data_IF_424490420093
#
_entry.id   IF_424490420093
#
_cell.length_a   1.000
_cell.length_b   1.000
_cell.length_c   1.000
_cell.angle_alpha   90.00
_cell.angle_beta   90.00
_cell.angle_gamma   90.00
#
_symmetry.space_group_name_H-M   'P 1'
#
loop_
_entity.id
_entity.type
_entity.pdbx_description
1 polymer ?
#
# COMPACT_ATOMS: atom_id res chain seq x y z
N UNK A 1 -18.22 71.81 -42.29
CA UNK A 1 -17.29 71.62 -43.47
C UNK A 1 -16.49 72.14 -43.27
N UNK A 2 -14.63 71.91 -43.98
CA UNK A 2 -14.58 70.54 -44.50
C UNK A 2 -12.59 70.27 -44.02
N UNK A 3 -12.08 69.25 -44.49
CA UNK A 3 -12.60 68.04 -45.43
C UNK A 3 -11.77 66.58 -44.06
N UNK A 4 -10.81 66.35 -44.86
CA UNK A 4 -9.36 65.61 -44.68
C UNK A 4 -8.09 65.59 -44.97
N UNK A 5 -7.10 65.20 -44.64
CA UNK A 5 -5.97 64.51 -45.50
C UNK A 5 -4.96 63.93 -44.92
N UNK A 6 -4.06 62.51 -44.95
CA UNK A 6 -3.25 62.17 -44.14
C UNK A 6 -2.07 61.85 -44.37
N UNK A 7 -1.15 61.23 -43.75
CA UNK A 7 0.47 60.78 -44.01
C UNK A 7 1.68 62.18 -43.63
N UNK A 8 2.82 61.16 -44.01
CA UNK A 8 3.27 60.26 -43.91
C UNK A 8 4.13 59.54 -42.55
N UNK A 9 4.80 58.00 -42.90
CA UNK A 9 6.02 57.92 -42.22
C UNK A 9 7.04 58.22 -41.60
N UNK A 10 6.95 57.22 -40.40
CA UNK A 10 8.52 57.31 -40.01
C UNK A 10 9.10 55.67 -39.23
N UNK A 11 9.97 55.21 -39.31
CA UNK A 11 10.18 53.91 -39.25
C UNK A 11 10.48 53.50 -37.16
N UNK A 12 10.18 52.44 -37.14
CA UNK A 12 10.37 51.64 -35.56
C UNK A 12 10.89 50.18 -35.94
N UNK A 13 12.05 50.04 -35.40
CA UNK A 13 12.66 47.96 -35.76
C UNK A 13 11.87 47.82 -34.44
N UNK A 14 11.41 46.53 -34.47
CA UNK A 14 11.30 45.52 -33.93
C UNK A 14 12.17 44.32 -33.68
N UNK A 15 12.89 43.98 -32.83
CA UNK A 15 14.01 43.08 -32.41
C UNK A 15 13.27 41.93 -32.19
N UNK A 16 13.07 40.82 -32.79
CA UNK A 16 12.19 39.09 -32.62
C UNK A 16 12.91 38.52 -31.89
N UNK A 17 13.12 38.94 -30.41
CA UNK A 17 13.47 37.62 -29.59
C UNK A 17 12.76 36.32 -29.47
N UNK A 18 13.05 35.60 -30.58
CA UNK A 18 12.49 34.04 -30.20
C UNK A 18 12.95 33.05 -29.35
N UNK A 19 11.68 33.34 -28.14
CA UNK A 19 11.65 32.22 -27.10
C UNK A 19 11.55 31.17 -27.79
N UNK A 20 12.83 30.00 -27.87
CA UNK A 20 13.11 28.47 -27.90
C UNK A 20 11.68 27.96 -27.15
N UNK A 21 10.70 26.92 -28.34
CA UNK A 21 9.29 26.46 -27.65
C UNK A 21 10.31 25.19 -26.65
N UNK A 22 10.38 24.93 -25.63
CA UNK A 22 10.27 23.61 -25.24
C UNK A 22 9.60 22.35 -25.42
N UNK A 23 10.06 22.00 -26.84
CA UNK A 23 9.80 20.44 -26.96
C UNK A 23 9.82 19.64 -25.99
N UNK A 24 8.24 19.30 -25.30
CA UNK A 24 8.72 17.75 -24.91
C UNK A 24 8.70 17.13 -25.97
N UNK A 25 10.23 16.24 -25.99
CA UNK A 25 10.52 14.75 -26.76
C UNK A 25 9.74 13.76 -25.68
N UNK A 26 8.48 13.70 -26.59
CA UNK A 26 7.44 12.54 -26.45
C UNK A 26 7.88 11.45 -27.17
N UNK A 27 8.83 10.80 -26.70
CA UNK A 27 9.41 9.44 -26.84
C UNK A 27 8.08 8.17 -26.89
N UNK A 28 7.54 8.23 -28.42
CA UNK A 28 6.58 7.17 -28.34
C UNK A 28 8.05 5.85 -28.28
N UNK A 29 8.36 5.53 -27.56
CA UNK A 29 9.25 4.40 -27.55
C UNK A 29 7.91 2.83 -27.91
N UNK A 30 8.55 2.08 -28.83
CA UNK A 30 7.88 1.14 -28.91
C UNK A 30 7.25 0.16 -28.14
N UNK A 31 6.42 0.62 -27.56
CA UNK A 31 6.18 -0.32 -26.43
C UNK A 31 6.56 -1.51 -26.09
N UNK A 32 7.50 -2.74 -26.13
CA UNK A 32 7.50 -3.63 -26.64
C UNK A 32 6.52 -4.90 -25.16
N UNK A 33 5.67 -5.47 -26.39
CA UNK A 33 4.67 -6.27 -25.55
C UNK A 33 5.57 -7.41 -24.84
N UNK A 34 5.47 -7.71 -23.17
CA UNK A 34 5.88 -8.72 -23.03
C UNK A 34 4.59 -9.79 -22.61
N UNK A 35 4.64 -11.01 -23.07
CA UNK A 35 4.05 -12.08 -22.90
C UNK A 35 4.49 -12.80 -21.66
N UNK A 36 3.57 -13.63 -20.92
CA UNK A 36 3.87 -14.59 -19.59
C UNK A 36 5.00 -15.79 -20.36
N UNK A 37 6.17 -15.87 -19.69
CA UNK A 37 6.47 -16.70 -19.85
C UNK A 37 6.34 -18.46 -19.19
N UNK A 38 5.58 -18.87 -19.01
CA UNK A 38 4.72 -19.78 -17.88
C UNK A 38 3.54 -19.55 -17.38
N UNK A 39 2.48 -20.45 -17.71
CA UNK A 39 1.63 -20.56 -17.31
C UNK A 39 1.28 -21.82 -16.65
N UNK A 40 0.30 -21.63 -14.98
CA UNK A 40 -0.25 -22.65 -14.75
C UNK A 40 -1.80 -23.03 -14.64
N UNK A 41 -2.26 -24.02 -14.60
CA UNK A 41 -4.14 -23.81 -13.99
C UNK A 41 -3.62 -23.90 -12.28
N UNK A 42 -4.69 -23.70 -11.29
CA UNK A 42 -4.70 -23.59 -10.04
C UNK A 42 -6.25 -23.80 -9.63
N UNK A 43 -6.32 -25.40 -9.19
CA UNK A 43 -7.57 -25.63 -8.75
C UNK A 43 -7.47 -25.09 -7.17
N UNK A 44 -8.70 -24.03 -7.19
CA UNK A 44 -8.69 -23.53 -5.61
C UNK A 44 -9.67 -24.44 -4.17
N UNK A 45 -8.67 -24.16 -3.50
CA UNK A 45 -9.21 -24.79 -2.11
C UNK A 45 -10.15 -23.35 -1.75
N UNK A 46 -11.50 -23.99 -1.94
CA UNK A 46 -12.99 -23.58 -1.11
C UNK A 46 -12.76 -23.70 0.14
N UNK A 47 -12.90 -22.49 0.99
CA UNK A 47 -12.85 -22.28 2.18
C UNK A 47 -14.40 -21.76 2.71
N UNK A 48 -15.44 -22.55 3.06
CA UNK A 48 -16.89 -22.13 3.34
C UNK A 48 -17.18 -21.14 4.11
N UNK A 49 -16.80 -20.90 5.28
CA UNK A 49 -16.80 -19.98 6.20
C UNK A 49 -15.27 -20.08 7.17
N UNK A 50 -14.95 -19.09 7.30
CA UNK A 50 -13.63 -18.83 8.12
C UNK A 50 -12.90 -20.46 9.43
N UNK A 51 -14.21 -20.69 9.90
CA UNK A 51 -13.58 -21.92 10.67
C UNK A 51 -13.91 -23.22 10.11
N UNK A 52 -13.87 -23.46 8.92
CA UNK A 52 -13.97 -24.82 8.19
C UNK A 52 -12.75 -25.58 8.39
N UNK A 53 -11.90 -25.24 8.57
CA UNK A 53 -10.43 -25.88 8.82
C UNK A 53 -9.49 -25.74 10.35
N UNK A 54 -9.74 -24.98 11.00
CA UNK A 54 -9.58 -24.32 12.64
C UNK A 54 -10.57 -24.11 13.65
N UNK A 55 -10.54 -24.92 14.48
CA UNK A 55 -11.39 -25.31 15.63
C UNK A 55 -11.63 -23.62 16.43
N UNK A 56 -10.36 -23.12 16.54
CA UNK A 56 -10.02 -21.89 17.54
C UNK A 56 -10.32 -20.73 16.97
N UNK A 57 -11.46 -20.07 17.05
CA UNK A 57 -11.23 -18.47 16.72
C UNK A 57 -10.09 -18.05 17.54
N UNK A 58 -9.36 -17.11 16.59
CA UNK A 58 -8.72 -16.21 17.54
C UNK A 58 -9.53 -14.46 17.37
N UNK A 59 -9.41 -14.22 19.18
CA UNK A 59 -9.82 -13.39 19.80
C UNK A 59 -9.00 -12.10 20.16
N UNK A 60 -9.23 -11.10 20.23
CA UNK A 60 -9.15 -10.04 21.17
C UNK A 60 -9.90 -8.64 21.51
N UNK A 61 -9.33 -8.15 22.57
CA UNK A 61 -10.35 -7.73 23.39
C UNK A 61 -10.31 -6.01 22.80
N UNK A 62 -10.93 -5.36 21.22
CA UNK A 62 -10.69 -4.40 20.61
C UNK A 62 -10.69 -3.19 21.66
N UNK A 63 -11.20 -2.88 22.63
CA UNK A 63 -11.69 -1.68 23.63
C UNK A 63 -11.32 -0.42 22.82
N UNK A 64 -12.60 -0.02 21.87
CA UNK A 64 -12.86 1.10 21.29
C UNK A 64 -13.15 2.23 21.60
N UNK A 65 -12.58 3.30 21.90
CA UNK A 65 -12.48 4.75 22.56
C UNK A 65 -11.94 5.72 21.47
N UNK A 66 -12.34 6.94 21.87
CA UNK A 66 -12.00 8.09 21.18
C UNK A 66 -10.79 8.89 21.71
N UNK A 67 -9.94 8.70 20.52
CA UNK A 67 -8.46 9.56 21.12
C UNK A 67 -8.25 10.20 20.14
N UNK A 68 -7.99 11.58 20.82
CA UNK A 68 -7.56 12.99 20.22
C UNK A 68 -8.86 13.29 18.59
N UNK A 69 -9.89 12.94 19.14
CA UNK A 69 -10.96 13.40 18.09
C UNK A 69 -11.54 12.11 17.39
N UNK A 70 -10.48 10.57 17.50
CA UNK A 70 -10.43 9.52 16.00
C UNK A 70 -10.98 8.59 16.83
N UNK A 71 -11.72 7.60 16.00
CA UNK A 71 -12.18 6.46 16.32
C UNK A 71 -10.45 5.38 16.49
N UNK A 72 -10.78 4.84 17.73
CA UNK A 72 -9.30 4.40 17.74
C UNK A 72 -9.56 2.29 18.39
N UNK A 73 -9.18 1.59 18.02
CA UNK A 73 -9.49 0.26 18.91
C UNK A 73 -7.83 -0.79 18.97
N UNK A 74 -7.98 -1.18 19.38
CA UNK A 74 -7.02 -2.45 19.40
C UNK A 74 -7.34 -3.22 18.34
N UNK A 75 -6.28 -3.73 17.32
CA UNK A 75 -6.07 -4.83 16.60
C UNK A 75 -5.46 -6.54 17.04
N UNK A 76 -4.51 -6.69 16.63
CA UNK A 76 -4.01 -7.84 17.33
C UNK A 76 -2.89 -7.11 19.00
N UNK A 77 -3.50 -8.24 19.71
CA UNK A 77 -2.87 -8.00 21.03
C UNK A 77 -2.21 -8.97 21.48
N UNK A 78 -1.77 -10.02 20.38
CA UNK A 78 -0.97 -11.42 20.73
C UNK A 78 0.42 -11.06 21.07
N UNK A 79 1.20 -10.08 21.38
CA UNK A 79 2.95 -9.70 21.84
C UNK A 79 3.87 -10.12 20.69
N UNK A 80 3.54 -10.17 19.52
CA UNK A 80 4.02 -10.98 18.41
C UNK A 80 5.30 -10.04 18.29
N UNK A 81 6.56 -10.26 18.21
CA UNK A 81 7.97 -9.44 17.93
C UNK A 81 8.00 -8.88 16.34
N UNK A 82 7.47 -9.41 15.49
CA UNK A 82 7.29 -8.76 14.21
C UNK A 82 5.58 -9.31 13.85
N UNK A 83 4.62 -8.23 13.97
CA UNK A 83 3.28 -8.18 14.25
C UNK A 83 2.73 -8.18 12.49
N UNK A 84 3.58 -7.42 11.44
CA UNK A 84 3.34 -7.31 10.42
C UNK A 84 1.43 -6.68 9.80
N UNK A 85 0.98 -5.96 10.45
CA UNK A 85 0.22 -5.30 10.50
C UNK A 85 -0.43 -4.88 9.22
N UNK A 86 -1.34 -5.46 8.81
CA UNK A 86 -2.64 -5.00 7.44
C UNK A 86 -4.03 -4.73 8.28
N UNK A 87 -4.22 -3.74 6.98
CA UNK A 87 -5.74 -3.40 7.49
C UNK A 87 -6.65 -3.24 5.52
N UNK A 88 -7.70 -3.56 5.63
CA UNK A 88 -8.69 -3.81 4.54
C UNK A 88 -9.84 -3.15 5.13
N UNK A 89 -10.65 -2.38 4.67
CA UNK A 89 -11.91 -1.56 4.94
C UNK A 89 -13.24 -1.60 3.74
N UNK A 90 -13.96 -3.11 3.86
CA UNK A 90 -15.24 -3.21 3.43
C UNK A 90 -16.07 -2.32 3.72
N UNK A 91 -17.45 -2.70 2.79
CA UNK A 91 -18.34 -1.49 3.36
C UNK A 91 -19.57 -1.79 4.70
N UNK A 92 -19.04 -2.89 5.54
CA UNK A 92 -19.79 -3.10 6.64
C UNK A 92 -18.67 -3.53 7.66
N UNK A 93 -17.25 -3.75 7.08
CA UNK A 93 -16.55 -4.49 7.66
C UNK A 93 -15.09 -3.85 7.90
N UNK A 94 -13.91 -4.30 9.12
CA UNK A 94 -12.46 -3.54 9.09
C UNK A 94 -12.16 -4.99 9.55
N UNK A 95 -11.34 -5.36 8.34
CA UNK A 95 -10.94 -6.73 8.48
C UNK A 95 -8.63 -6.60 8.66
N UNK A 96 -8.42 -6.90 10.09
CA UNK A 96 -7.37 -7.12 10.26
C UNK A 96 -6.41 -8.10 10.28
N UNK A 97 -5.02 -7.62 9.58
CA UNK A 97 -4.10 -9.22 8.93
C UNK A 97 -2.83 -9.22 9.72
N UNK A 98 -2.21 -9.86 10.28
CA UNK A 98 -1.13 -9.86 11.00
C UNK A 98 -0.42 -11.28 10.68
N UNK A 99 0.93 -11.81 11.11
CA UNK A 99 1.72 -13.03 11.08
C UNK A 99 0.91 -13.85 11.88
N UNK A 100 0.11 -13.63 12.61
CA UNK A 100 -1.10 -14.55 13.50
C UNK A 100 -2.30 -14.98 12.54
N UNK A 101 -2.77 -14.79 11.47
CA UNK A 101 -3.66 -14.48 11.05
C UNK A 101 -5.19 -13.09 11.19
N UNK A 102 -6.02 -13.38 11.10
CA UNK A 102 -6.88 -12.19 10.65
C UNK A 102 -8.04 -12.33 11.43
N UNK A 103 -8.15 -10.94 12.20
CA UNK A 103 -9.60 -10.47 13.09
C UNK A 103 -10.23 -9.71 12.17
N UNK A 104 -11.59 -9.40 12.32
CA UNK A 104 -12.43 -8.61 11.99
C UNK A 104 -13.61 -8.21 12.62
N UNK A 105 -14.09 -6.64 12.26
CA UNK A 105 -14.41 -5.33 13.35
C UNK A 105 -15.68 -5.14 12.54
N UNK A 106 -16.64 -4.16 13.22
CA UNK A 106 -17.45 -3.50 12.75
C UNK A 106 -16.97 -2.09 12.56
N UNK A 107 -17.83 -1.31 11.76
CA UNK A 107 -17.20 0.14 12.03
C UNK A 107 -16.83 1.28 13.13
N UNK A 108 -17.55 0.55 14.28
CA UNK A 108 -17.05 0.95 15.61
C UNK A 108 -15.89 0.47 16.50
N UNK A 109 -15.81 -0.58 15.90
CA UNK A 109 -14.18 -1.22 16.30
C UNK A 109 -14.75 -2.60 17.10
N UNK A 110 -16.06 -3.13 17.12
CA UNK A 110 -16.58 -4.02 18.02
C UNK A 110 -15.89 -5.03 17.18
N UNK A 111 -15.52 -5.86 17.70
CA UNK A 111 -14.93 -7.49 17.42
C UNK A 111 -16.56 -8.44 16.86
N UNK A 112 -15.97 -8.78 15.38
CA UNK A 112 -17.25 -10.20 15.37
C UNK A 112 -16.47 -11.57 15.03
N UNK A 113 -15.36 -11.70 14.54
CA UNK A 113 -14.92 -12.83 14.59
C UNK A 113 -13.26 -12.89 14.14
N UNK A 114 -12.65 -13.83 14.30
CA UNK A 114 -11.04 -14.00 13.98
C UNK A 114 -10.72 -15.62 13.67
N UNK A 115 -9.60 -15.28 12.84
CA UNK A 115 -9.14 -16.56 12.33
C UNK A 115 -7.48 -17.07 12.22
N UNK A 116 -7.48 -18.09 12.69
CA UNK A 116 -5.52 -18.12 12.36
C UNK A 116 -5.40 -18.48 10.87
N UNK A 117 -3.85 -18.34 10.30
CA UNK A 117 -3.71 -18.40 9.10
C UNK A 117 -4.18 -19.36 8.37
N UNK A 118 -3.94 -20.54 9.08
CA UNK A 118 -3.75 -21.88 9.30
C UNK A 118 -5.12 -22.02 8.59
N UNK A 119 -6.04 -21.40 8.86
CA UNK A 119 -7.56 -21.38 7.90
C UNK A 119 -7.50 -21.21 6.28
N UNK A 120 -6.32 -20.54 5.77
CA UNK A 120 -5.92 -19.97 4.76
C UNK A 120 -5.22 -20.82 3.98
N UNK A 121 -4.54 -22.37 4.68
CA UNK A 121 -3.67 -23.16 4.18
C UNK A 121 -2.36 -22.36 4.34
N UNK A 122 -1.94 -21.61 6.12
CA UNK A 122 -1.12 -21.49 6.46
C UNK A 122 -0.35 -20.14 5.41
N UNK A 123 1.05 -20.03 6.07
CA UNK A 123 2.27 -18.78 5.58
C UNK A 123 1.96 -17.92 6.29
N UNK A 124 2.86 -17.04 6.14
CA UNK A 124 3.29 -15.69 6.81
C UNK A 124 2.99 -14.25 6.01
N UNK A 125 3.06 -13.16 6.50
CA UNK A 125 3.83 -12.14 5.98
C UNK A 125 3.09 -11.52 4.92
N UNK A 126 1.43 -11.28 5.22
CA UNK A 126 0.25 -10.60 4.36
C UNK A 126 0.49 -9.60 3.75
N UNK A 127 -0.11 -9.16 2.82
CA UNK A 127 -0.84 -7.81 2.45
C UNK A 127 -2.01 -7.76 2.04
N UNK A 128 -3.14 -7.02 2.43
CA UNK A 128 -4.62 -7.33 2.55
C UNK A 128 -5.04 -5.92 2.02
N UNK A 129 -5.65 -6.10 1.21
CA UNK A 129 -6.75 -4.87 0.56
C UNK A 129 -8.42 -5.57 0.30
N UNK A 130 -9.48 -4.40 0.21
CA UNK A 130 -10.46 -4.39 -0.10
C UNK A 130 -10.45 -4.11 -1.77
N UNK A 131 -11.31 -4.50 -2.35
CA UNK A 131 -11.17 -4.19 -3.96
C UNK A 131 -12.59 -3.72 -4.37
N UNK A 132 -13.02 -2.11 -4.17
CA UNK A 132 -14.36 -1.84 -4.58
C UNK A 132 -14.81 -2.12 -6.03
N UNK A 133 -14.19 -2.17 -6.62
CA UNK A 133 -14.62 -2.65 -8.15
C UNK A 133 -15.23 -3.51 -8.08
N UNK A 134 -14.92 -4.91 -7.30
CA UNK A 134 -15.50 -6.02 -7.24
C UNK A 134 -16.48 -6.37 -5.98
N UNK A 135 -15.86 -5.68 -5.14
CA UNK A 135 -16.47 -5.80 -3.89
C UNK A 135 -16.02 -7.29 -3.00
N UNK A 136 -14.60 -7.39 -3.02
CA UNK A 136 -14.28 -8.75 -2.23
C UNK A 136 -13.08 -8.05 -1.57
N UNK A 137 -12.88 -8.62 -0.30
CA UNK A 137 -11.34 -9.08 -0.21
C UNK A 137 -10.50 -9.66 -0.76
N UNK A 138 -9.18 -9.38 -0.69
CA UNK A 138 -8.13 -10.55 -1.14
C UNK A 138 -6.58 -10.20 -0.23
N UNK A 139 -5.96 -10.86 -0.12
CA UNK A 139 -4.55 -11.46 0.68
C UNK A 139 -3.84 -11.96 -0.02
N UNK A 140 -2.50 -12.39 0.26
CA UNK A 140 -1.81 -13.25 -0.14
C UNK A 140 -1.18 -13.70 1.19
N UNK A 141 -0.20 -14.89 1.71
CA UNK A 141 0.29 -15.45 2.79
C UNK A 141 1.22 -15.96 2.03
N UNK A 142 2.65 -16.28 2.51
CA UNK A 142 3.85 -16.31 1.75
C UNK A 142 4.32 -17.77 2.59
N UNK A 143 4.65 -19.03 2.03
CA UNK A 143 4.67 -20.17 2.66
C UNK A 143 6.19 -20.86 2.40
N UNK A 144 6.89 -20.14 2.98
CA UNK A 144 8.24 -20.23 3.24
C UNK A 144 9.04 -21.85 3.46
N UNK A 145 8.21 -22.93 3.88
CA UNK A 145 8.33 -23.92 4.46
C UNK A 145 7.32 -25.37 4.38
N UNK A 146 6.98 -25.44 3.19
CA UNK A 146 6.20 -26.59 2.36
C UNK A 146 6.93 -27.74 2.33
N UNK A 147 6.31 -28.87 2.35
CA UNK A 147 6.72 -30.37 2.43
C UNK A 147 7.39 -30.38 0.96
N UNK A 148 6.16 -29.95 0.17
CA UNK A 148 6.82 -30.51 -1.50
C UNK A 148 8.20 -30.00 -1.75
N UNK A 149 8.57 -28.34 -1.27
CA UNK A 149 9.65 -27.12 -1.57
C UNK A 149 9.20 -26.31 -2.64
N UNK A 150 7.69 -26.70 -3.27
CA UNK A 150 7.06 -25.71 -4.11
C UNK A 150 7.15 -24.33 -3.29
N UNK A 151 7.57 -23.78 -2.13
CA UNK A 151 7.16 -22.52 -1.41
C UNK A 151 5.98 -21.99 -2.40
N UNK A 152 4.93 -22.56 -1.83
CA UNK A 152 3.44 -21.38 -2.31
C UNK A 152 3.20 -20.10 -1.55
N UNK A 153 3.03 -19.46 -2.64
CA UNK A 153 2.27 -18.44 -1.90
C UNK A 153 0.83 -18.59 -2.20
N UNK A 154 0.05 -18.21 -1.31
CA UNK A 154 -1.33 -18.55 -0.87
C UNK A 154 -2.65 -17.19 -1.34
N UNK A 155 -2.79 -17.07 -2.66
CA UNK A 155 -3.16 -16.13 -2.82
C UNK A 155 -5.04 -16.00 -2.52
N UNK A 156 -4.87 -15.56 -1.80
CA UNK A 156 -6.99 -15.92 -0.75
C UNK A 156 -7.79 -14.76 -1.28
N UNK A 157 -9.01 -14.90 -2.02
CA UNK A 157 -9.84 -14.12 -2.41
C UNK A 157 -11.36 -14.44 -1.42
N UNK A 158 -12.24 -13.10 -0.95
CA UNK A 158 -13.66 -13.96 -0.68
C UNK A 158 -14.76 -13.49 -1.71
N UNK A 159 -15.65 -14.05 -1.58
CA UNK A 159 -16.73 -14.33 -2.76
C UNK A 159 -17.65 -13.13 -2.57
N UNK A 160 -17.39 -12.39 -1.49
CA UNK A 160 -18.54 -10.88 -1.71
C UNK A 160 -17.87 -10.14 -0.55
N UNK A 161 -18.30 -8.92 -0.21
CA UNK A 161 -18.32 -7.75 0.51
C UNK A 161 -17.94 -8.51 2.50
N UNK A 162 -18.48 -9.27 2.34
CA UNK A 162 -18.50 -10.06 4.03
C UNK A 162 -17.61 -11.21 3.97
N UNK A 163 -16.36 -10.62 4.74
CA UNK A 163 -15.08 -11.55 4.94
C UNK A 163 -15.79 -12.33 5.85
N UNK A 164 -16.74 -12.83 6.50
CA UNK A 164 -17.24 -13.95 7.10
C UNK A 164 -17.45 -15.02 6.63
N UNK A 165 -17.92 -14.75 5.39
CA UNK A 165 -18.56 -15.60 4.40
C UNK A 165 -17.71 -16.45 4.03
N UNK A 166 -17.64 -17.35 2.49
CA UNK A 166 -16.77 -18.12 1.65
C UNK A 166 -15.78 -17.02 0.95
N UNK A 167 -14.24 -18.17 1.06
CA UNK A 167 -12.80 -17.68 0.23
C UNK A 167 -12.91 -18.74 -0.59
N UNK A 168 -11.77 -18.16 -1.72
CA UNK A 168 -11.12 -19.20 -2.26
C UNK A 168 -9.77 -18.79 -2.60
N UNK A 169 -8.93 -19.90 -1.91
CA UNK A 169 -6.95 -19.87 -1.65
C UNK A 169 -7.25 -20.69 -2.69
N UNK A 170 -5.83 -20.12 -3.71
CA UNK A 170 -4.72 -20.08 -5.04
C UNK A 170 -3.94 -20.77 -5.02
N UNK A 171 -2.95 -21.55 -4.20
CA UNK A 171 -1.69 -21.87 -3.75
C UNK A 171 -0.92 -22.08 -4.70
N UNK A 172 -0.34 -20.53 -4.96
CA UNK A 172 0.75 -20.45 -6.63
C UNK A 172 2.06 -20.52 -6.24
N UNK A 173 2.78 -21.64 -7.14
CA UNK A 173 4.17 -22.23 -7.17
C UNK A 173 4.91 -21.42 -7.44
N UNK A 174 5.45 -20.86 -6.46
CA UNK A 174 7.12 -20.13 -6.74
C UNK A 174 8.52 -20.94 -6.63
N UNK A 175 8.65 -21.53 -7.04
CA UNK A 175 10.24 -22.31 -6.24
C UNK A 175 11.77 -21.22 -6.82
N UNK A 176 12.38 -21.44 -6.03
CA UNK A 176 13.35 -20.08 -6.01
C UNK A 176 12.91 -18.79 -5.19
N UNK A 177 11.72 -18.87 -5.06
CA UNK A 177 11.02 -17.35 -4.61
C UNK A 177 11.59 -17.16 -3.22
N UNK A 178 11.70 -15.89 -2.56
CA UNK A 178 12.40 -15.36 -1.20
C UNK A 178 11.00 -14.27 -0.63
N UNK A 179 11.15 -14.01 0.31
CA UNK A 179 10.14 -13.14 1.66
C UNK A 179 10.08 -11.54 1.06
N UNK A 180 9.15 -11.20 1.04
CA UNK A 180 9.19 -9.62 0.68
C UNK A 180 8.48 -9.50 -0.58
N UNK A 181 7.54 -10.13 -0.41
CA UNK A 181 6.54 -10.24 -1.78
C UNK A 181 5.50 -9.25 -1.63
N UNK A 182 4.76 -8.84 -2.45
CA UNK A 182 3.36 -7.66 -1.82
C UNK A 182 2.49 -8.18 -3.43
N UNK A 183 1.11 -8.08 -3.08
CA UNK A 183 0.27 -8.37 -3.71
C UNK A 183 -0.69 -6.79 -4.54
N UNK A 184 -1.75 -7.06 -5.20
CA UNK A 184 -2.20 -5.81 -5.71
C UNK A 184 -3.56 -6.31 -6.93
N UNK A 185 -4.41 -5.09 -7.05
CA UNK A 185 -5.39 -5.74 -7.95
C UNK A 185 -5.63 -4.49 -8.72
N UNK A 186 -6.40 -4.99 -9.79
CA UNK A 186 -7.31 -3.66 -10.74
C UNK A 186 -8.75 -4.66 -10.80
N UNK A 187 -9.68 -3.90 -10.89
CA UNK A 187 -10.95 -4.39 -11.93
C UNK A 187 -11.20 -5.65 -12.71
N UNK A 188 -10.41 -5.97 -13.43
CA UNK A 188 -9.94 -7.27 -13.77
C UNK A 188 -8.94 -8.54 -13.32
N UNK A 189 -7.48 -7.91 -12.78
CA UNK A 189 -6.70 -8.51 -12.69
C UNK A 189 -6.15 -8.73 -11.05
N UNK A 190 -5.53 -9.76 -10.45
CA UNK A 190 -4.99 -9.72 -9.20
C UNK A 190 -3.65 -9.85 -9.75
N UNK A 191 -2.69 -9.21 -8.93
CA UNK A 191 -1.04 -8.76 -9.34
C UNK A 191 -0.42 -9.51 -8.07
N UNK A 192 0.55 -10.28 -8.22
CA UNK A 192 1.78 -10.60 -6.89
C UNK A 192 3.18 -10.56 -7.15
N UNK A 193 3.94 -9.73 -7.14
CA UNK A 193 4.96 -9.56 -7.18
C UNK A 193 6.32 -10.03 -6.24
N UNK A 194 7.45 -10.64 -6.36
CA UNK A 194 7.84 -11.24 -4.99
C UNK A 194 9.83 -11.03 -5.56
N UNK A 195 10.43 -11.62 -4.43
CA UNK A 195 11.93 -11.53 -4.92
C UNK A 195 12.31 -13.25 -4.95
N UNK A 196 13.66 -13.43 -5.54
CA UNK A 196 14.07 -14.81 -5.60
C UNK A 196 13.59 -15.21 -7.08
N UNK A 197 14.15 -16.50 -7.69
CA UNK A 197 13.91 -16.83 -9.34
C UNK A 197 13.83 -16.04 -10.48
N UNK A 198 13.25 -16.60 -11.37
CA UNK A 198 13.37 -16.31 -12.50
C UNK A 198 12.19 -15.17 -13.01
N UNK A 199 11.21 -15.83 -12.82
CA UNK A 199 9.64 -15.29 -12.77
C UNK A 199 9.46 -14.97 -11.50
N UNK A 200 8.91 -13.68 -11.57
CA UNK A 200 8.80 -13.03 -10.36
C UNK A 200 7.48 -11.86 -10.11
N UNK A 201 6.97 -11.96 -11.43
CA UNK A 201 5.49 -11.64 -11.66
C UNK A 201 4.46 -12.76 -11.53
N UNK A 202 3.79 -12.45 -10.95
CA UNK A 202 2.21 -13.41 -11.46
C UNK A 202 0.79 -12.35 -11.64
N UNK A 203 0.25 -13.10 -12.27
CA UNK A 203 -1.04 -12.24 -12.83
C UNK A 203 -2.24 -13.40 -12.96
N UNK A 204 -3.04 -13.25 -11.87
CA UNK A 204 -4.28 -13.55 -12.08
C UNK A 204 -5.62 -13.40 -12.45
N UNK A 205 -6.31 -13.78 -12.83
CA UNK A 205 -7.85 -13.11 -13.31
C UNK A 205 -8.68 -13.25 -12.15
N UNK A 206 -9.12 -12.24 -12.21
CA UNK A 206 -10.13 -11.39 -10.31
C UNK A 206 -11.60 -12.46 -10.83
N UNK A 207 -12.36 -12.06 -11.98
CA UNK A 207 -13.16 -12.89 -11.62
C UNK A 207 -13.49 -14.46 -11.47
N UNK A 208 -12.57 -14.69 -11.90
CA UNK A 208 -12.22 -16.92 -11.95
C UNK A 208 -11.88 -17.09 -10.07
N UNK A 209 -10.93 -16.15 -9.76
CA UNK A 209 -10.61 -15.81 -8.11
C UNK A 209 -11.69 -15.68 -7.32
N UNK A 210 -12.40 -14.52 -7.22
CA UNK A 210 -13.93 -14.47 -6.75
C UNK A 210 -14.88 -15.34 -6.77
N UNK A 211 -14.88 -16.05 -8.22
CA UNK A 211 -15.98 -16.81 -8.27
C UNK A 211 -15.81 -18.67 -7.74
N UNK A 212 -14.27 -18.65 -7.14
CA UNK A 212 -13.48 -19.83 -7.00
C UNK A 212 -13.47 -21.14 -8.04
N UNK A 213 -13.46 -20.39 -9.39
CA UNK A 213 -13.21 -21.46 -10.35
C UNK A 213 -11.82 -21.60 -10.58
N UNK A 214 -11.36 -22.85 -11.68
CA UNK A 214 -10.07 -22.82 -11.84
C UNK A 214 -9.18 -21.97 -12.47
N UNK A 215 -8.18 -21.47 -12.20
CA UNK A 215 -7.42 -19.77 -12.68
C UNK A 215 -6.01 -20.11 -13.09
N UNK A 216 -5.66 -19.08 -13.83
CA UNK A 216 -4.50 -19.75 -14.60
C UNK A 216 -3.76 -18.63 -13.94
N UNK A 217 -2.11 -18.65 -13.16
CA UNK A 217 -1.45 -18.12 -13.02
C UNK A 217 -0.16 -18.07 -13.90
N UNK A 218 -0.10 -16.58 -14.21
CA UNK A 218 0.24 -16.57 -15.64
C UNK A 218 1.93 -15.53 -15.16
N UNK A 219 3.08 -16.36 -14.91
CA UNK A 219 4.33 -16.10 -14.70
C UNK A 219 4.67 -15.42 -15.75
N UNK A 220 5.25 -14.08 -15.43
CA UNK A 220 6.04 -13.32 -16.07
C UNK A 220 7.49 -13.17 -15.78
N UNK A 221 8.74 -13.32 -16.44
CA UNK A 221 10.10 -13.09 -16.62
C UNK A 221 10.65 -11.88 -16.28
N UNK A 222 11.46 -11.76 -14.84
CA UNK A 222 11.59 -10.54 -13.63
C UNK A 222 10.62 -9.82 -13.39
N UNK A 223 10.93 -9.02 -12.07
CA UNK A 223 10.04 -8.33 -11.79
C UNK A 223 9.61 -6.95 -12.69
N UNK A 224 8.56 -6.73 -12.36
CA UNK A 224 7.49 -5.54 -12.73
C UNK A 224 7.63 -4.42 -11.58
N UNK A 225 7.98 -4.84 -10.24
CA UNK A 225 7.63 -3.72 -9.33
C UNK A 225 6.60 -4.78 -7.91
N UNK A 226 6.35 -3.35 -7.20
CA UNK A 226 5.54 -3.24 -6.32
C UNK A 226 3.86 -3.47 -6.80
N UNK A 227 2.99 -4.57 -6.71
CA UNK A 227 1.80 -4.03 -7.57
C UNK A 227 0.96 -2.96 -7.06
N UNK A 228 0.34 -2.23 -7.75
CA UNK A 228 -0.48 -1.68 -7.79
C UNK A 228 -1.88 -2.31 -6.77
N UNK A 229 -2.27 -1.12 -5.84
CA UNK A 229 -3.91 -1.26 -5.50
C UNK A 229 -4.75 -0.29 -6.62
N UNK A 230 -5.14 -0.92 -7.63
CA UNK A 230 -6.24 0.25 -8.45
C UNK A 230 -7.54 0.34 -7.64
N UNK A 231 -7.62 1.84 -7.05
CA UNK A 231 -8.58 2.01 -6.86
C UNK A 231 -9.76 2.97 -7.72
N UNK A 232 -9.17 3.37 -8.91
CA UNK A 232 -9.66 3.77 -10.10
C UNK A 232 -10.74 2.26 -10.95
N UNK A 233 -11.84 3.05 -11.42
CA UNK A 233 -12.45 1.59 -12.67
C UNK A 233 -11.73 1.40 -14.06
N UNK A 234 -10.49 0.72 -13.57
CA UNK A 234 -10.14 0.62 -14.90
C UNK A 234 -9.46 -0.74 -14.66
N UNK A 235 -9.94 -1.61 -15.87
CA UNK A 235 -9.38 -2.92 -16.55
C UNK A 235 -8.12 -3.61 -16.07
N UNK A 236 -7.04 -2.16 -16.05
CA UNK A 236 -5.55 -2.01 -16.03
C UNK A 236 -5.00 -2.39 -14.60
N UNK A 237 -4.21 -3.58 -14.64
CA UNK A 237 -3.27 -3.78 -13.16
C UNK A 237 -1.96 -3.18 -13.56
N UNK A 238 -1.29 -2.42 -12.68
CA UNK A 238 -0.13 -1.42 -12.93
C UNK A 238 1.13 -2.36 -11.89
N UNK A 239 2.09 -1.77 -11.75
CA UNK A 239 3.26 -2.23 -11.07
C UNK A 239 4.19 -1.31 -11.04
N UNK A 240 4.66 -0.66 -10.54
CA UNK A 240 5.55 0.84 -9.92
C UNK A 240 6.78 0.18 -9.40
N UNK A 241 7.79 0.35 -10.34
CA UNK A 241 9.08 0.72 -9.34
C UNK A 241 9.90 1.48 -9.25
N UNK A 242 10.45 1.88 -8.43
CA UNK A 242 11.29 3.38 -8.10
C UNK A 242 13.01 2.56 -8.58
N UNK A 243 13.92 2.99 -9.02
CA UNK A 243 15.54 2.83 -8.91
C UNK A 243 15.72 4.11 -9.03
N UNK A 244 17.40 3.98 -8.43
CA UNK A 244 17.98 4.86 -8.02
C UNK A 244 17.76 6.16 -8.96
N UNK A 245 17.30 6.70 -10.03
CA UNK A 245 17.00 7.74 -11.21
C UNK A 245 16.19 7.38 -11.94
N UNK A 246 15.39 6.77 -11.86
CA UNK A 246 13.84 6.04 -12.83
C UNK A 246 13.08 5.75 -12.07
N UNK A 247 11.78 6.15 -12.26
CA UNK A 247 10.30 5.57 -11.96
C UNK A 247 10.01 4.96 -13.42
N UNK A 248 9.72 3.41 -13.19
CA UNK A 248 9.44 2.52 -14.05
C UNK A 248 7.48 2.05 -13.80
N UNK A 249 7.04 2.15 -14.99
CA UNK A 249 5.39 1.71 -14.36
C UNK A 249 5.20 0.59 -15.57
N UNK A 250 4.94 -0.28 -15.19
CA UNK A 250 4.07 -1.05 -16.43
C UNK A 250 2.80 -1.43 -16.15
N UNK A 251 1.91 -1.09 -16.94
CA UNK A 251 0.63 -1.78 -17.03
C UNK A 251 0.40 -3.55 -17.95
N UNK A 252 -0.66 -4.03 -17.17
CA UNK A 252 -0.83 -4.83 -17.87
C UNK A 252 -2.60 -4.88 -18.27
N UNK A 253 -2.63 -5.89 -19.26
CA UNK A 253 -3.85 -5.64 -19.80
C UNK A 253 -4.24 -7.01 -20.67
N UNK A 254 -5.51 -6.93 -20.93
CA UNK A 254 -6.16 -8.09 -21.78
C UNK A 254 -5.10 -8.18 -23.14
N UNK A 255 -5.04 -8.83 -23.63
CA UNK A 255 -4.41 -9.19 -24.95
C UNK A 255 -5.51 -9.99 -25.89
N UNK A 256 -4.82 -9.96 -27.03
CA UNK A 256 -6.37 -10.15 -28.12
C UNK A 256 -7.13 -11.98 -27.69
N UNK A 257 -6.29 -12.50 -27.44
CA UNK A 257 -6.62 -14.01 -26.80
C UNK A 257 -7.12 -13.70 -25.41
N UNK A 258 -7.73 -12.36 -24.82
CA UNK A 258 -8.02 -11.92 -23.49
C UNK A 258 -6.67 -12.44 -22.28
N UNK A 259 -6.02 -13.26 -22.00
CA UNK A 259 -4.63 -12.83 -21.53
C UNK A 259 -4.18 -11.76 -21.26
N UNK A 260 -3.32 -12.39 -20.06
CA UNK A 260 -2.82 -10.90 -19.73
C UNK A 260 -1.30 -10.51 -20.22
N UNK A 261 -1.43 -9.37 -21.01
CA UNK A 261 -0.14 -9.26 -21.58
C UNK A 261 0.26 -7.87 -20.83
N UNK A 262 1.68 -7.59 -20.66
CA UNK A 262 2.57 -6.75 -19.81
C UNK A 262 3.21 -5.53 -21.03
N UNK A 263 3.04 -3.96 -20.36
CA UNK A 263 3.37 -3.17 -21.28
C UNK A 263 4.55 -2.05 -20.24
N UNK A 264 5.53 -1.53 -20.79
CA UNK A 264 5.86 -0.78 -19.82
C UNK A 264 5.50 0.40 -20.33
N UNK A 265 4.75 1.22 -19.46
CA UNK A 265 3.96 2.55 -20.31
C UNK A 265 5.09 3.78 -19.83
N UNK A 266 5.83 3.65 -18.90
CA UNK A 266 6.84 4.84 -18.36
C UNK A 266 8.17 4.20 -17.85
N UNK A 267 9.14 5.40 -18.56
CA UNK A 267 10.59 5.53 -17.93
C UNK A 267 10.93 6.39 -17.44
N UNK A 268 10.13 7.54 -16.86
CA UNK A 268 10.07 9.05 -15.92
C UNK A 268 11.75 8.88 -15.32
N UNK A 269 12.73 9.93 -15.25
CA UNK A 269 13.32 10.55 -14.55
C UNK A 269 12.88 10.98 -13.05
N UNK A 270 13.38 10.85 -11.96
CA UNK A 270 13.21 11.38 -11.09
C UNK A 270 14.44 11.85 -10.40
N UNK A 271 13.99 13.24 -9.30
CA UNK A 271 14.65 14.03 -8.65
C UNK A 271 14.81 13.68 -7.08
N UNK A 272 13.85 12.72 -7.05
CA UNK A 272 13.67 12.19 -5.22
C UNK A 272 14.94 12.45 -4.61
N UNK A 273 14.80 13.18 -3.49
CA UNK A 273 15.74 13.39 -2.67
C UNK A 273 15.90 12.29 -2.15
N UNK A 274 17.21 12.36 -1.15
CA UNK A 274 17.33 10.96 0.15
C UNK A 274 17.37 9.94 -0.46
N UNK A 275 18.35 9.39 -1.10
CA UNK A 275 18.26 7.75 -1.83
C UNK A 275 18.81 6.94 -0.70
N UNK A 276 19.58 7.34 0.33
CA UNK A 276 20.10 5.97 1.47
C UNK A 276 19.02 5.66 2.17
N UNK A 277 18.96 4.34 2.48
CA UNK A 277 17.91 3.70 3.72
C UNK A 277 17.82 4.77 4.54
N UNK A 278 17.02 4.52 5.58
CA UNK A 278 16.78 5.02 6.52
C UNK A 278 17.89 4.06 7.38
N UNK A 279 18.45 4.76 8.62
CA UNK A 279 19.17 4.32 9.54
C UNK A 279 17.95 3.41 11.01
N UNK A 280 18.86 2.94 11.94
CA UNK A 280 18.18 1.85 12.82
C UNK A 280 17.57 2.80 13.44
N UNK A 281 16.63 2.95 14.48
CA UNK A 281 15.93 4.11 15.45
C UNK A 281 16.36 3.33 16.09
N UNK A 282 16.59 4.72 17.26
CA UNK A 282 17.51 4.12 18.77
C UNK A 282 16.12 3.99 20.00
N UNK A 283 16.27 3.87 20.63
CA UNK A 283 14.62 3.52 21.82
C UNK A 283 15.70 3.98 23.57
N UNK A 284 14.58 4.31 24.45
CA UNK A 284 14.77 4.69 25.41
C UNK A 284 15.46 3.36 26.77
N UNK A 285 16.44 3.56 27.07
CA UNK A 285 16.69 2.77 28.23
C UNK A 285 18.30 1.86 27.85
N UNK A 286 18.12 1.78 26.42
CA UNK A 286 19.37 0.86 25.80
C UNK A 286 19.86 1.06 24.45
N UNK A 287 20.94 0.54 24.32
CA UNK A 287 21.65 0.79 22.55
C UNK A 287 21.19 0.13 21.81
N UNK A 288 19.90 -0.44 22.04
CA UNK A 288 19.12 -1.55 20.74
C UNK A 288 18.82 -0.53 20.12
N UNK A 289 18.91 -0.62 19.05
CA UNK A 289 17.90 -0.11 17.80
C UNK A 289 16.76 -1.03 17.11
N UNK A 290 15.64 0.19 16.82
CA UNK A 290 15.05 -1.03 15.55
C UNK A 290 14.90 -0.65 14.44
N UNK A 291 14.45 -1.39 13.77
CA UNK A 291 14.23 -1.30 12.35
C UNK A 291 13.48 -0.08 11.73
N UNK A 292 13.81 0.35 10.93
CA UNK A 292 12.74 1.64 10.70
C UNK A 292 12.57 1.91 8.65
N UNK A 293 12.25 0.68 8.47
CA UNK A 293 11.84 0.22 7.17
C UNK A 293 12.68 0.40 5.86
N UNK A 294 12.00 0.47 4.29
CA UNK A 294 12.84 0.40 3.16
C UNK A 294 12.64 2.07 2.57
N UNK A 295 13.06 2.31 1.91
CA UNK A 295 13.75 3.18 0.51
C UNK A 295 12.92 3.35 0.23
N UNK A 296 12.53 1.52 -0.83
CA UNK A 296 11.41 0.97 -1.48
C UNK A 296 9.89 1.54 -0.91
N UNK A 297 9.62 1.83 -1.99
CA UNK A 297 7.60 1.93 -2.02
C UNK A 297 7.29 0.57 -1.47
N UNK A 298 6.30 0.55 -0.50
CA UNK A 298 5.22 -0.50 0.22
C UNK A 298 4.13 -0.05 0.14
N UNK A 299 2.75 -0.51 0.13
CA UNK A 299 1.76 -0.39 -0.18
C UNK A 299 0.85 0.99 -0.99
N UNK A 300 1.48 0.44 -2.83
CA UNK A 300 1.64 1.22 -3.73
C UNK A 300 -0.06 1.59 -4.26
N UNK A 301 -0.47 2.66 -4.24
CA UNK A 301 -2.51 3.36 -4.81
C UNK A 301 -2.03 3.66 -6.12
N UNK A 302 -3.20 3.53 -6.83
CA UNK A 302 -3.72 4.51 -8.02
C UNK A 302 -4.93 4.58 -7.66
N UNK A 303 -4.80 6.27 -7.73
CA UNK A 303 -6.47 6.69 -7.45
C UNK A 303 -6.26 8.29 -8.30
N UNK A 304 -7.41 8.00 -9.23
CA UNK A 304 -7.62 9.81 -10.18
C UNK A 304 -5.89 9.87 -10.93
N UNK A 305 -6.21 8.68 -11.42
CA UNK A 305 -4.83 8.49 -12.21
C UNK A 305 -3.45 8.59 -11.87
N UNK A 306 -3.17 8.93 -10.79
CA UNK A 306 -2.31 8.76 -10.33
C UNK A 306 -1.45 7.79 -9.05
N UNK A 307 -0.37 7.19 -9.27
CA UNK A 307 -0.20 6.70 -7.80
C UNK A 307 0.89 7.57 -6.85
N UNK A 308 0.15 6.64 -5.62
CA UNK A 308 0.32 7.53 -4.40
C UNK A 308 1.12 6.40 -3.22
N UNK A 309 2.39 6.99 -2.96
CA UNK A 309 3.22 5.42 -1.71
C UNK A 309 3.85 6.66 -0.75
N UNK A 310 4.27 5.92 -0.25
CA UNK A 310 5.51 6.63 0.88
C UNK A 310 6.61 5.82 0.86
N UNK A 311 7.81 6.09 1.65
CA UNK A 311 9.25 5.78 1.84
C UNK A 311 9.67 6.13 3.09
N UNK A 312 10.50 5.52 3.30
CA UNK A 312 11.51 5.85 4.42
C UNK A 312 12.66 6.61 3.92
N UNK A 313 13.22 7.25 4.46
CA UNK A 313 14.77 7.92 4.53
C UNK A 313 15.21 7.88 5.45
N UNK A 314 16.80 8.56 5.13
CA UNK A 314 17.82 9.04 6.19
C UNK A 314 17.90 10.53 6.11
N UNK A 315 17.37 10.92 6.59
CA UNK A 315 17.55 12.50 7.22
C UNK A 315 18.46 13.03 8.06
N UNK A 316 19.34 13.92 8.16
CA UNK A 316 20.52 14.35 9.27
C UNK A 316 20.55 12.42 10.49
N UNK A 317 20.28 11.65 9.87
CA UNK A 317 20.99 10.89 10.66
C UNK A 317 19.48 10.11 11.44
N UNK A 318 18.75 10.86 11.10
CA UNK A 318 17.39 10.17 11.55
C UNK A 318 16.61 9.20 10.54
N UNK A 319 15.30 8.52 10.60
CA UNK A 319 14.45 7.69 9.80
C UNK A 319 13.50 8.68 9.79
N UNK A 320 13.06 9.30 8.43
CA UNK A 320 12.11 10.35 8.10
C UNK A 320 11.16 9.56 6.79
N UNK A 321 9.93 9.73 6.70
CA UNK A 321 8.81 9.50 5.96
C UNK A 321 8.80 10.51 4.92
N UNK A 322 9.09 10.31 3.30
CA UNK A 322 8.38 11.07 2.47
C UNK A 322 7.11 10.61 1.35
N UNK A 323 6.16 10.80 1.43
CA UNK A 323 5.46 10.83 0.41
C UNK A 323 4.72 11.23 -0.46
N UNK A 324 4.22 10.46 -1.44
CA UNK A 324 4.54 11.04 -3.09
C UNK A 324 3.24 11.10 -4.07
N UNK A 325 2.68 11.69 -5.02
CA UNK A 325 1.45 11.68 -5.60
C UNK A 325 2.03 12.20 -6.86
N UNK A 326 2.37 10.88 -8.20
CA UNK A 326 2.95 10.77 -9.02
C UNK A 326 1.93 10.40 -10.43
N UNK A 327 1.90 10.88 -11.90
CA UNK A 327 1.24 10.39 -12.33
C UNK A 327 1.36 9.60 -13.15
N UNK A 328 0.61 8.53 -13.53
CA UNK A 328 0.78 7.68 -14.45
C UNK A 328 2.03 7.85 -16.15
N UNK A 329 2.36 9.08 -16.23
CA UNK A 329 3.27 9.70 -16.76
C UNK A 329 4.80 9.41 -16.69
N UNK A 330 4.63 9.81 -14.92
CA UNK A 330 6.08 9.71 -14.26
C UNK A 330 6.03 11.38 -13.82
N UNK A 331 5.03 12.38 -13.96
CA UNK A 331 4.80 13.88 -13.74
C UNK A 331 4.70 13.62 -12.13
N UNK A 332 5.87 14.02 -11.35
CA UNK A 332 5.26 14.63 -9.87
C UNK A 332 4.44 15.54 -9.82
N UNK A 333 3.43 15.79 -9.22
CA UNK A 333 2.39 16.19 -9.15
C UNK A 333 2.79 16.71 -7.38
N UNK A 334 3.20 16.05 -6.38
CA UNK A 334 3.69 16.61 -4.99
C UNK A 334 4.39 15.83 -3.85
N UNK A 335 4.91 16.17 -3.19
CA UNK A 335 5.60 15.14 -2.16
C UNK A 335 5.68 16.62 -1.22
N UNK A 336 5.64 15.17 0.25
CA UNK A 336 5.87 15.69 1.37
C UNK A 336 6.72 15.04 2.11
N UNK A 337 7.52 15.81 3.31
CA UNK A 337 8.55 14.97 4.76
C UNK A 337 8.12 14.93 5.22
N UNK A 338 7.77 13.79 6.71
CA UNK A 338 7.41 14.11 8.02
C UNK A 338 9.10 13.82 8.26
N UNK A 339 9.48 14.53 9.31
CA UNK A 339 10.74 14.54 10.03
C UNK A 339 10.80 15.13 11.34
N UNK A 340 11.32 14.86 11.99
CA UNK A 340 12.24 15.79 13.65
C UNK A 340 13.35 15.21 13.70
N UNK A 341 13.78 16.69 14.24
CA UNK A 341 15.60 17.22 15.03
C UNK A 341 15.93 15.22 15.73
N UNK A 342 14.69 15.06 17.03
CA UNK A 342 15.08 14.17 17.94
C UNK A 342 14.69 12.22 17.63
N UNK A 343 13.51 13.03 17.10
CA UNK A 343 12.52 11.61 16.87
C UNK A 343 12.89 11.01 15.05
N UNK A 344 12.63 9.51 15.24
CA UNK A 344 12.74 9.02 13.85
C UNK A 344 11.24 8.10 13.86
N UNK A 345 11.00 8.06 12.46
CA UNK A 345 9.40 8.02 12.28
C UNK A 345 9.77 6.87 10.94
N UNK A 346 8.86 5.52 11.24
CA UNK A 346 9.47 4.31 10.43
C UNK A 346 7.94 3.64 9.87
N UNK A 347 8.05 2.75 9.23
CA UNK A 347 7.20 2.09 8.55
C UNK A 347 6.12 2.71 8.03
N UNK A 348 6.44 3.51 7.58
CA UNK A 348 5.17 3.97 6.82
C UNK A 348 4.02 3.35 5.50
N UNK A 349 3.25 3.90 5.83
CA UNK A 349 2.15 3.53 4.93
C UNK A 349 0.90 4.64 4.26
N UNK A 350 0.25 4.59 3.42
CA UNK A 350 -0.95 5.27 2.58
C UNK A 350 -1.78 4.96 2.27
N UNK A 351 -2.97 5.68 2.59
CA UNK A 351 -4.74 5.32 1.71
C UNK A 351 -4.75 6.98 1.08
N UNK A 352 -5.19 7.33 -0.15
CA UNK A 352 -6.29 7.86 -0.62
C UNK A 352 -7.72 7.73 -0.54
N UNK A 353 -8.32 8.64 -0.94
CA UNK A 353 -9.99 8.44 -1.11
C UNK A 353 -9.57 9.36 -2.77
N UNK A 354 -11.42 9.29 -3.15
CA UNK A 354 -11.16 9.43 -4.01
C UNK A 354 -11.89 11.28 -4.36
N UNK A 355 -11.60 11.87 -3.14
CA UNK A 355 -11.16 13.18 -3.29
C UNK A 355 -10.11 13.72 -3.46
N UNK A 356 -9.13 13.14 -3.25
CA UNK A 356 -7.71 13.37 -3.16
C UNK A 356 -7.30 13.80 -1.29
N UNK A 357 -8.11 13.25 -0.75
CA UNK A 357 -7.61 13.45 1.12
C UNK A 357 -6.93 12.19 1.40
N UNK A 358 -5.78 12.39 1.93
CA UNK A 358 -4.48 11.60 2.08
C UNK A 358 -4.29 11.29 3.47
N UNK A 359 -4.38 9.86 4.26
CA UNK A 359 -3.63 9.54 5.65
C UNK A 359 -2.09 9.25 5.08
N UNK A 360 -1.42 9.53 6.19
CA UNK A 360 0.15 8.71 6.37
C UNK A 360 0.46 8.25 7.55
N UNK A 361 0.18 6.49 8.02
CA UNK A 361 0.55 5.89 8.73
C UNK A 361 2.11 5.55 9.25
N UNK A 362 2.26 5.63 10.39
CA UNK A 362 3.69 5.42 10.46
C UNK A 362 3.89 5.13 12.01
N UNK A 363 5.09 4.82 12.67
CA UNK A 363 5.32 4.47 14.13
C UNK A 363 6.31 5.83 13.95
N UNK A 364 6.17 6.79 15.68
CA UNK A 364 7.25 7.19 16.51
C UNK A 364 8.49 6.22 16.84
N UNK A 365 9.90 6.80 16.75
CA UNK A 365 10.59 5.67 18.31
C UNK A 365 11.44 7.12 18.67
N UNK A 366 12.15 7.12 18.99
CA UNK A 366 13.29 7.83 19.84
C UNK A 366 14.29 7.43 21.10
N UNK A 367 15.05 8.11 21.66
CA UNK A 367 15.64 7.76 22.59
C UNK A 367 15.35 8.03 23.74
N UNK A 368 13.74 8.68 23.64
CA UNK A 368 12.90 9.02 24.87
C UNK A 368 11.11 8.98 24.12
N UNK A 369 11.51 8.02 23.35
CA UNK A 369 9.87 7.36 23.17
C UNK A 369 10.16 6.30 22.74
N UNK A 370 9.33 5.27 23.22
CA UNK A 370 8.79 3.96 22.71
C UNK A 370 8.00 4.10 21.39
N UNK A 371 8.46 2.31 20.68
CA UNK A 371 7.89 2.74 19.62
C UNK A 371 5.94 2.73 19.50
N UNK A 372 5.99 3.70 19.22
CA UNK A 372 4.57 4.05 19.37
C UNK A 372 4.03 4.74 17.61
N UNK A 373 2.43 4.70 17.63
CA UNK A 373 1.57 4.74 16.54
C UNK A 373 0.98 6.00 16.45
N UNK A 374 1.33 6.28 15.02
CA UNK A 374 0.97 7.54 14.33
C UNK A 374 -0.06 7.65 13.31
N UNK A 375 -0.33 8.71 12.82
CA UNK A 375 -0.71 9.32 11.31
C UNK A 375 -0.69 10.54 11.33
N UNK A 376 -0.70 11.06 10.19
CA UNK A 376 -0.91 12.45 9.68
C UNK A 376 -1.71 12.85 8.37
N UNK A 377 -2.13 13.59 7.93
CA UNK A 377 -3.80 13.56 7.08
C UNK A 377 -3.31 15.03 6.39
N UNK A 378 -4.04 15.15 4.86
CA UNK A 378 -4.33 16.14 4.43
C UNK A 378 -5.78 15.90 3.76
N UNK A 379 -6.19 17.11 3.93
CA UNK A 379 -7.86 17.04 2.53
C UNK A 379 -6.68 17.64 0.93
N UNK A 380 -7.52 17.51 0.18
CA UNK A 380 -7.03 17.91 -1.81
C UNK A 380 -7.23 19.24 -1.59
N UNK A 381 -7.96 19.83 -0.48
CA UNK A 381 -7.92 21.32 -0.52
C UNK A 381 -6.54 22.03 0.07
N UNK A 382 -5.90 21.38 0.97
CA UNK A 382 -4.68 21.80 1.81
C UNK A 382 -3.63 22.10 0.63
N UNK A 383 -2.70 22.77 1.08
CA UNK A 383 -1.62 23.29 0.56
C UNK A 383 -0.78 22.26 0.32
N UNK A 384 -0.66 21.97 -1.02
CA UNK A 384 0.41 20.94 -2.19
C UNK A 384 1.73 20.25 -1.09
N UNK A 385 2.10 19.51 -0.93
CA UNK A 385 3.36 18.69 0.02
C UNK A 385 3.51 18.91 1.00
N UNK A 386 1.75 19.48 1.82
CA UNK A 386 1.58 19.54 3.35
C UNK A 386 1.22 18.58 3.97
N UNK A 387 1.24 18.71 5.21
CA UNK A 387 0.03 17.60 6.29
C UNK A 387 -0.42 18.46 7.05
N UNK A 388 -1.24 18.09 7.92
CA UNK A 388 -1.59 18.89 9.24
C UNK A 388 -0.79 17.71 10.37
N UNK A 389 -1.27 18.39 11.85
CA UNK A 389 -0.98 17.97 12.37
C UNK A 389 -0.62 16.33 12.88
N UNK A 390 0.15 16.05 13.00
CA UNK A 390 0.59 14.72 13.57
C UNK A 390 -0.12 14.42 14.77
N UNK A 391 -1.14 13.02 14.78
CA UNK A 391 -2.26 12.47 15.24
C UNK A 391 -1.20 11.19 16.18
N UNK A 392 -1.56 11.41 17.93
CA UNK A 392 -1.00 10.48 18.31
C UNK A 392 -2.33 9.68 18.80
N UNK A 393 -2.28 8.26 18.14
CA UNK A 393 -3.49 6.92 18.76
C UNK A 393 -3.21 6.27 19.96
N UNK A 394 -1.62 6.41 20.11
CA UNK A 394 -1.41 5.14 21.76
C UNK A 394 -0.20 5.81 21.98
N UNK A 395 0.46 4.93 23.17
CA UNK A 395 1.73 5.00 23.15
C UNK A 395 2.69 3.78 23.59
N UNK A 396 3.35 3.71 23.51
CA UNK A 396 4.09 2.36 23.73
C UNK A 396 5.01 2.00 24.95
N UNK A 397 4.78 0.83 25.59
CA UNK A 397 5.08 1.02 26.97
C UNK A 397 6.69 0.48 27.52
N UNK A 398 7.36 -0.27 26.36
CA UNK A 398 8.80 -0.79 27.21
C UNK A 398 10.06 -1.00 25.49
N UNK A 399 10.88 -0.50 25.94
CA UNK A 399 11.61 -1.20 24.61
C UNK A 399 12.01 -2.36 24.26
N UNK A 400 12.36 -2.19 22.69
CA UNK A 400 12.00 -3.64 21.89
C UNK A 400 13.26 -4.35 22.25
N UNK A 401 12.62 -6.02 21.73
CA UNK A 401 14.11 -6.43 21.83
C UNK A 401 15.17 -6.11 20.99
N UNK A 402 14.89 -5.38 19.84
CA UNK A 402 15.78 -4.93 19.16
C UNK A 402 15.87 -5.30 17.76
N UNK A 403 16.43 -4.94 16.38
CA UNK A 403 16.15 -5.51 15.35
C UNK A 403 15.01 -5.24 14.81
N UNK A 404 14.56 -6.35 13.86
CA UNK A 404 12.80 -5.90 12.86
C UNK A 404 12.14 -5.44 13.86
N UNK A 405 11.13 -5.34 13.46
CA UNK A 405 9.77 -4.91 14.40
C UNK A 405 8.08 -5.21 13.44
N UNK A 406 8.92 -6.37 12.32
CA UNK A 406 7.60 -5.93 11.77
C UNK A 406 8.20 -4.92 10.48
N UNK A 407 8.05 -5.36 9.31
CA UNK A 407 8.16 -4.42 7.93
C UNK A 407 6.63 -3.79 7.20
N UNK A 408 6.13 -4.10 7.88
CA UNK A 408 4.77 -3.34 7.27
C UNK A 408 3.98 -2.67 8.21
N UNK A 409 2.64 -1.81 7.50
CA UNK A 409 2.04 -1.18 8.49
C UNK A 409 1.00 -0.99 7.07
N UNK A 410 -0.69 -1.03 7.72
CA UNK A 410 -1.68 -0.54 6.53
C UNK A 410 -2.33 0.73 7.21
N UNK A 411 -2.58 0.92 5.50
CA UNK A 411 -3.55 2.03 5.83
C UNK A 411 -4.53 1.96 4.75
N UNK A 412 -6.10 1.97 4.59
CA UNK A 412 -7.07 1.72 3.70
C UNK A 412 -8.23 2.97 3.58
N UNK A 413 -8.71 3.16 2.29
CA UNK A 413 -10.16 3.85 2.24
C UNK A 413 -10.94 3.00 3.02
N UNK A 414 -12.17 3.42 2.84
CA UNK A 414 -13.39 2.96 3.35
C UNK A 414 -14.31 2.67 2.11
N UNK A 415 -14.23 0.96 2.14
CA UNK A 415 -15.30 1.00 0.32
C UNK A 415 -15.82 1.16 0.64
N UNK A 416 -17.14 1.43 1.75
CA UNK A 416 -18.34 1.62 2.19
C UNK A 416 -18.76 2.68 1.49
N UNK A 417 -18.31 4.03 1.77
CA UNK A 417 -18.49 5.35 1.73
C UNK A 417 -16.98 6.41 0.91
N UNK A 418 -16.24 5.37 0.58
CA UNK A 418 -15.20 5.92 -0.62
C UNK A 418 -14.12 7.50 -0.21
N UNK A 419 -14.79 7.59 1.20
CA UNK A 419 -14.45 8.78 1.57
C UNK A 419 -13.15 8.88 2.77
N UNK A 420 -13.95 8.36 4.28
CA UNK A 420 -13.02 7.49 5.46
C UNK A 420 -11.59 7.32 5.07
N UNK A 421 -10.76 7.47 5.90
CA UNK A 421 -9.43 6.84 5.43
C UNK A 421 -8.99 6.19 6.86
N UNK A 422 -8.57 5.12 6.94
CA UNK A 422 -7.97 3.97 7.89
C UNK A 422 -6.69 3.83 8.32
N UNK A 423 -5.67 3.69 9.29
CA UNK A 423 -4.63 2.98 9.76
C UNK A 423 -4.31 2.11 10.11
N UNK A 424 -3.46 1.35 10.38
CA UNK A 424 -3.14 0.11 11.33
C UNK A 424 -1.83 0.67 11.67
N UNK A 425 -1.32 0.24 12.70
CA UNK A 425 0.22 1.02 12.93
C UNK A 425 0.43 -0.62 14.46
N UNK A 426 1.71 -0.55 14.21
CA UNK A 426 2.19 -1.13 15.60
C UNK A 426 2.38 -0.66 16.64
N UNK A 427 2.33 -1.18 18.18
CA UNK A 427 2.90 -0.49 19.39
C UNK A 427 3.61 -1.50 20.18
N UNK A 428 4.38 -1.28 20.81
CA UNK A 428 5.32 -1.47 22.11
C UNK A 428 4.26 -1.70 23.00
N UNK A 429 4.51 -3.00 23.35
CA UNK A 429 3.63 -3.50 24.83
C UNK A 429 4.37 -3.44 25.97
N UNK A 430 4.23 -3.71 27.20
CA UNK A 430 4.69 -3.74 28.33
C UNK A 430 5.39 -4.59 28.45
N UNK A 431 6.35 -5.39 27.51
CA UNK A 431 7.17 -6.77 27.54
C UNK A 431 7.87 -6.22 26.49
N UNK A 432 7.59 -5.48 25.46
CA UNK A 432 8.34 -5.45 24.51
C UNK A 432 8.57 -5.63 23.47
N UNK A 433 7.12 -6.18 22.82
CA UNK A 433 6.58 -7.07 22.01
C UNK A 433 5.58 -6.31 21.21
N UNK A 434 4.89 -6.62 19.43
CA UNK A 434 4.96 -5.53 19.49
C UNK A 434 2.80 -6.08 19.38
N UNK A 435 1.91 -4.95 20.15
CA UNK A 435 0.71 -5.19 19.70
C UNK A 435 0.49 -4.50 18.59
N UNK A 436 -1.01 -4.29 18.19
CA UNK A 436 -1.24 -2.89 16.76
C UNK A 436 -2.65 -2.66 17.60
N UNK A 437 -2.66 -0.99 16.67
CA UNK A 437 -3.42 0.11 17.24
C UNK A 437 -4.44 0.21 15.57
N UNK A 438 -5.54 0.34 15.40
CA UNK A 438 -6.66 0.51 14.18
C UNK A 438 -7.13 2.29 14.79
N UNK A 439 -7.04 3.23 13.75
CA UNK A 439 -7.76 4.35 13.73
C UNK A 439 -8.67 4.87 12.83
N UNK A 440 -9.18 5.48 12.71
CA UNK A 440 -10.55 6.00 11.36
C UNK A 440 -10.41 7.27 11.49
N UNK A 441 -10.22 7.68 10.24
CA UNK A 441 -10.00 9.49 10.09
C UNK A 441 -11.27 9.77 9.35
N UNK A 442 -12.10 10.65 9.92
CA UNK A 442 -13.30 10.57 8.97
C UNK A 442 -12.64 11.84 8.12
N UNK A 443 -12.78 11.65 6.54
CA UNK A 443 -12.56 12.43 5.70
C UNK A 443 -13.97 13.74 5.26
N UNK A 444 -14.61 13.19 5.50
CA UNK A 444 -16.19 13.47 5.11
C UNK A 444 -16.34 15.16 5.83
N UNK A 445 -17.07 16.07 4.76
CA UNK A 445 -16.62 17.17 5.06
C UNK A 445 -17.93 18.11 6.38
N UNK A 446 -17.73 17.35 7.07
CA UNK A 446 -18.44 17.86 8.56
C UNK A 446 -17.62 18.45 9.65
N UNK A 447 -17.19 19.91 9.19
CA UNK A 447 -16.79 20.80 10.49
C UNK A 447 -15.16 21.24 10.64
N UNK A 448 -14.68 22.06 10.28
CA UNK A 448 -14.10 22.77 10.57
C UNK A 448 -14.30 23.04 12.38
N UNK A 449 -13.81 22.34 13.42
CA UNK A 449 -13.64 22.55 14.68
C UNK A 449 -12.31 23.08 15.26
N UNK A 450 -12.42 24.57 14.88
CA UNK A 450 -11.75 25.63 15.08
C UNK A 450 -11.29 25.25 16.71
#
# INVERSE_FOLDING_TARGET
MLHRSMRPFCFLGIVLCSVPALQAQQIADSSTVIKPARVETIEPSRIESLHAKVKRQRKVEPAPRMVNGFLVFNGATDGDRQVDPQVAVGPNHVVHGTNGGFTIFDKEGNFIDGVSQNGFEGGIDPKLHYDANNGVFLFDLWVYWDKAKRKPVNISVSETDDPTKAWNTYGVSIPDGVDGGAIGYSKRWIGYGFPGGENKTIVMSMDKCKAGLPAEAFHFKGSFGHPVANQDVDDGLYFFKLQPKKMIITKVTAGDDGNPVATQITSAKHDFEYRHYPPKSPQPGTDKTVASGDRNPKNVVLQNGCLWFSRGLNLDGRAAVMWHQVKLDGTSVQSGVISDPKRSFIQSSVAVNAQEDLIVGFQEAGPDIFVSPRFAFRKSVDPKGTLRDMVSIGEGLAATAGGPWGDYSGCAVDGGNGLDLWTVQSVADAEGKGDTVIARAPMNATGDRK
#
